data_IF_751971071088
#
_entry.id   IF_751971071088
#
_cell.length_a   1.000
_cell.length_b   1.000
_cell.length_c   1.000
_cell.angle_alpha   90.00
_cell.angle_beta   90.00
_cell.angle_gamma   90.00
#
_symmetry.space_group_name_H-M   'P 1'
#
loop_
_entity.id
_entity.type
_entity.pdbx_description
1 polymer ?
#
# COMPACT_ATOMS: atom_id res chain seq x y z
N UNK A 1 -18.28 -2.40 -38.47
CA UNK A 1 -17.32 -2.92 -37.52
C UNK A 1 -15.65 -3.73 -38.11
N UNK A 2 -15.81 -4.20 -39.79
CA UNK A 2 -14.34 -4.89 -39.49
C UNK A 2 -13.15 -4.01 -39.93
N UNK A 3 -13.31 -2.55 -40.05
CA UNK A 3 -12.18 -1.68 -40.06
C UNK A 3 -11.65 -1.64 -39.01
N UNK A 4 -12.49 -1.11 -37.68
CA UNK A 4 -11.91 -1.01 -36.43
C UNK A 4 -10.99 -2.33 -36.14
N UNK A 5 -11.35 -3.35 -36.59
CA UNK A 5 -11.00 -4.58 -36.14
C UNK A 5 -9.47 -4.70 -36.57
N UNK A 6 -9.52 -4.22 -38.05
CA UNK A 6 -8.18 -4.73 -38.95
C UNK A 6 -7.28 -3.21 -38.27
N UNK A 7 -7.49 -1.98 -38.35
CA UNK A 7 -7.02 -0.70 -37.21
C UNK A 7 -6.55 -1.25 -36.04
N UNK A 8 -6.79 -2.06 -34.96
CA UNK A 8 -6.56 -2.54 -33.99
C UNK A 8 -5.44 -3.66 -34.15
N UNK A 9 -5.81 -4.56 -34.94
CA UNK A 9 -5.19 -5.41 -35.30
C UNK A 9 -3.71 -5.40 -36.05
N UNK A 10 -3.46 -3.80 -36.57
CA UNK A 10 -2.39 -3.71 -37.03
C UNK A 10 -1.71 -2.54 -35.85
N UNK A 11 -2.69 -2.12 -34.88
CA UNK A 11 -1.37 -1.49 -34.16
C UNK A 11 -1.26 -2.33 -32.83
N UNK A 12 -1.75 -3.70 -32.66
CA UNK A 12 -1.12 -4.54 -32.08
C UNK A 12 0.05 -4.94 -31.90
N UNK A 13 -0.14 -5.65 -33.68
CA UNK A 13 1.22 -6.10 -34.49
C UNK A 13 2.69 -5.52 -34.34
N UNK A 14 1.84 -4.24 -34.43
CA UNK A 14 3.29 -2.86 -34.40
C UNK A 14 3.88 -2.69 -32.90
N UNK A 15 3.05 -2.98 -31.99
CA UNK A 15 3.64 -2.87 -30.51
C UNK A 15 4.53 -4.73 -30.05
N UNK A 16 3.84 -5.59 -30.73
CA UNK A 16 4.70 -6.83 -30.75
C UNK A 16 5.86 -6.51 -31.15
N UNK A 17 6.11 -6.20 -32.06
CA UNK A 17 7.18 -5.32 -32.87
C UNK A 17 7.86 -4.56 -32.20
N UNK A 18 7.81 -4.13 -31.17
CA UNK A 18 8.07 -2.92 -29.57
C UNK A 18 7.90 -1.51 -31.13
N UNK A 19 7.63 -1.70 -32.00
CA UNK A 19 7.69 -0.08 -32.54
C UNK A 19 6.04 0.60 -31.73
N UNK A 20 6.32 1.92 -31.48
CA UNK A 20 4.99 2.86 -31.61
C UNK A 20 4.46 3.21 -32.62
N UNK A 21 2.92 3.10 -32.78
CA UNK A 21 1.82 3.00 -33.76
C UNK A 21 1.61 4.52 -33.49
N UNK A 22 1.39 4.96 -35.00
CA UNK A 22 0.78 6.42 -34.86
C UNK A 22 -0.83 5.79 -34.05
N UNK A 23 -0.82 7.18 -33.60
CA UNK A 23 -2.71 6.97 -33.40
C UNK A 23 -2.59 6.12 -31.63
N UNK A 24 -1.58 5.97 -30.99
CA UNK A 24 -1.36 5.01 -29.83
C UNK A 24 -2.38 5.37 -28.99
N UNK A 25 -2.99 6.43 -28.76
CA UNK A 25 -3.92 6.91 -27.77
C UNK A 25 -5.23 6.64 -28.08
N UNK A 26 -5.32 6.24 -29.25
CA UNK A 26 -7.18 5.28 -29.64
C UNK A 26 -6.98 4.33 -29.66
N UNK A 27 -5.51 3.56 -28.67
CA UNK A 27 -6.07 1.94 -28.66
C UNK A 27 -6.60 1.53 -27.39
N UNK A 28 -6.84 2.32 -26.25
CA UNK A 28 -7.93 1.99 -25.73
C UNK A 28 -9.18 1.76 -25.77
N UNK A 29 -9.65 3.03 -26.82
CA UNK A 29 -10.86 3.05 -27.53
C UNK A 29 -11.13 2.18 -28.27
N UNK A 30 -10.77 1.61 -29.08
CA UNK A 30 -10.46 0.65 -30.21
C UNK A 30 -10.86 -0.52 -29.47
N UNK A 31 -9.64 -0.93 -28.20
CA UNK A 31 -9.97 -2.01 -27.49
C UNK A 31 -11.17 -2.49 -26.55
N UNK A 32 -12.22 -1.14 -25.88
CA UNK A 32 -13.19 -1.55 -25.66
C UNK A 32 -14.16 -1.30 -26.33
N UNK A 33 -13.75 -1.09 -27.94
CA UNK A 33 -15.20 -1.24 -28.78
C UNK A 33 -15.13 -2.92 -29.23
N UNK A 34 -13.87 -3.45 -29.12
CA UNK A 34 -13.27 -4.54 -29.57
C UNK A 34 -13.89 -5.44 -28.20
N UNK A 35 -13.74 -5.45 -27.57
CA UNK A 35 -14.43 -6.07 -25.93
C UNK A 35 -15.99 -5.89 -26.27
N UNK A 36 -16.53 -5.13 -26.49
CA UNK A 36 -18.05 -5.12 -26.83
C UNK A 36 -18.46 -5.52 -28.02
N UNK A 37 -17.46 -5.46 -29.12
CA UNK A 37 -17.86 -6.76 -30.65
C UNK A 37 -17.93 -7.87 -30.25
N UNK A 38 -16.94 -8.35 -29.10
CA UNK A 38 -16.96 -9.71 -28.69
C UNK A 38 -18.15 -10.37 -27.93
N UNK A 39 -18.22 -9.35 -26.82
CA UNK A 39 -19.95 -9.88 -25.69
C UNK A 39 -20.97 -9.98 -26.88
N UNK A 40 -21.27 -8.91 -27.75
CA UNK A 40 -22.28 -9.40 -29.03
C UNK A 40 -22.03 -10.00 -29.63
N UNK A 41 -21.24 -10.76 -30.25
CA UNK A 41 -21.27 -11.61 -31.07
C UNK A 41 -21.26 -12.87 -30.44
N UNK A 42 -20.82 -13.36 -29.30
CA UNK A 42 -21.14 -14.29 -27.94
C UNK A 42 -22.92 -14.78 -27.80
N UNK A 43 -23.22 -13.35 -27.22
CA UNK A 43 -24.73 -13.30 -27.40
C UNK A 43 -25.44 -13.51 -28.50
N UNK A 44 -25.19 -13.12 -29.79
CA UNK A 44 -26.21 -13.73 -30.58
C UNK A 44 -25.63 -14.57 -31.48
N UNK A 45 -24.92 -15.49 -31.19
CA UNK A 45 -24.33 -16.62 -31.54
C UNK A 45 -23.80 -16.05 -32.81
N UNK A 46 -22.82 -15.45 -33.16
CA UNK A 46 -22.01 -15.84 -34.50
C UNK A 46 -21.42 -16.24 -35.63
N UNK A 47 -21.05 -17.26 -34.86
CA UNK A 47 -20.77 -18.57 -34.92
C UNK A 47 -19.22 -18.34 -34.43
N UNK A 48 -18.47 -20.12 -34.02
CA UNK A 48 -17.49 -19.88 -33.19
C UNK A 48 -16.20 -19.07 -33.54
N UNK A 49 -16.16 -19.37 -34.76
CA UNK A 49 -14.49 -18.64 -36.00
C UNK A 49 -14.24 -17.40 -35.50
N UNK A 50 -15.50 -16.32 -35.62
CA UNK A 50 -15.67 -14.78 -35.49
C UNK A 50 -15.19 -15.05 -33.64
N UNK A 51 -15.74 -15.04 -33.02
CA UNK A 51 -16.05 -15.06 -31.69
C UNK A 51 -14.59 -15.81 -30.89
N UNK A 52 -13.90 -16.76 -31.74
CA UNK A 52 -12.52 -17.24 -31.34
C UNK A 52 -11.31 -15.95 -32.10
N UNK A 53 -11.63 -15.59 -32.76
CA UNK A 53 -11.16 -14.56 -33.67
C UNK A 53 -11.04 -13.21 -32.86
N UNK A 54 -12.19 -12.46 -32.50
CA UNK A 54 -12.56 -11.43 -31.99
C UNK A 54 -11.68 -11.45 -30.25
N UNK A 55 -11.65 -12.93 -29.54
CA UNK A 55 -11.43 -13.20 -28.51
C UNK A 55 -9.71 -12.89 -28.09
N UNK A 56 -8.87 -14.18 -29.48
CA UNK A 56 -7.59 -13.98 -29.17
C UNK A 56 -7.26 -12.43 -29.88
N UNK A 57 -7.95 -11.61 -30.61
CA UNK A 57 -7.54 -9.74 -30.88
C UNK A 57 -7.51 -9.34 -28.85
N UNK A 58 -8.13 -9.59 -28.67
CA UNK A 58 -8.88 -9.06 -27.17
C UNK A 58 -7.56 -9.69 -26.18
N UNK A 59 -6.80 -10.76 -26.62
CA UNK A 59 -6.39 -11.13 -25.16
C UNK A 59 -4.67 -10.29 -25.49
N UNK A 60 -4.28 -10.46 -26.92
CA UNK A 60 -3.07 -9.89 -27.16
C UNK A 60 -3.24 -8.56 -27.28
N UNK A 61 -4.04 -7.80 -27.27
CA UNK A 61 -4.68 -5.97 -26.71
C UNK A 61 -4.40 -6.26 -25.37
N UNK A 62 -4.93 -6.74 -24.67
CA UNK A 62 -4.80 -7.03 -22.46
C UNK A 62 -3.68 -6.23 -22.40
N UNK A 63 -2.69 -7.12 -23.08
CA UNK A 63 -1.62 -7.01 -22.62
C UNK A 63 -0.42 -5.74 -22.72
N UNK A 64 -0.84 -5.12 -24.04
CA UNK A 64 -0.33 -4.10 -24.04
C UNK A 64 -0.89 -2.68 -23.38
N UNK A 65 -2.56 -2.47 -22.96
CA UNK A 65 -3.44 -2.08 -22.33
C UNK A 65 -2.38 -1.85 -21.02
N UNK A 66 -2.85 -2.95 -20.06
CA UNK A 66 -3.04 -3.31 -19.12
C UNK A 66 -1.25 -3.93 -18.24
N UNK A 67 -0.38 -4.42 -18.83
CA UNK A 67 0.48 -4.29 -18.95
C UNK A 67 1.42 -3.56 -19.19
N UNK A 68 1.53 -2.27 -18.53
CA UNK A 68 2.00 -0.60 -18.76
C UNK A 68 3.74 -0.51 -19.38
N UNK A 69 3.25 -0.12 -20.38
CA UNK A 69 4.66 -0.12 -21.45
C UNK A 69 5.55 0.38 -20.44
N UNK A 70 6.87 -0.35 -19.59
CA UNK A 70 7.45 0.11 -19.44
C UNK A 70 7.88 -0.24 -18.06
N UNK A 71 7.31 -1.93 -17.52
CA UNK A 71 7.84 -2.34 -16.38
C UNK A 71 9.41 -2.81 -15.81
N UNK A 72 10.22 -1.76 -16.18
CA UNK A 72 11.32 -1.55 -15.76
C UNK A 72 12.16 -1.41 -14.76
N UNK A 73 13.03 -1.57 -13.94
CA UNK A 73 13.89 -0.91 -13.02
C UNK A 73 13.36 0.84 -13.41
N UNK A 74 13.31 1.20 -14.67
CA UNK A 74 13.64 2.72 -14.75
C UNK A 74 12.08 3.31 -14.41
N UNK A 75 10.49 2.80 -15.00
CA UNK A 75 9.54 2.78 -14.61
C UNK A 75 9.21 2.99 -13.30
N UNK A 76 9.93 2.04 -12.32
CA UNK A 76 10.13 2.02 -11.02
C UNK A 76 10.53 3.46 -10.13
N UNK A 77 11.84 3.67 -10.69
CA UNK A 77 12.57 5.10 -10.63
C UNK A 77 11.87 6.19 -10.33
N UNK A 78 11.39 5.92 -12.34
CA UNK A 78 10.73 7.10 -11.93
C UNK A 78 9.42 7.50 -11.10
N UNK A 79 8.86 6.66 -10.54
CA UNK A 79 7.62 6.92 -10.12
C UNK A 79 8.08 7.07 -8.79
N UNK A 80 9.40 6.77 -7.83
CA UNK A 80 9.82 7.43 -6.71
C UNK A 80 10.48 8.36 -7.12
N UNK A 81 10.83 9.01 -8.04
CA UNK A 81 11.49 10.28 -8.13
C UNK A 81 10.71 11.55 -8.76
N UNK A 82 9.55 11.21 -9.49
CA UNK A 82 8.90 12.35 -10.41
C UNK A 82 7.44 12.10 -9.82
N UNK A 83 6.51 10.92 -9.85
CA UNK A 83 5.18 10.61 -9.85
C UNK A 83 4.97 10.97 -8.57
N UNK A 84 5.59 9.99 -7.69
CA UNK A 84 5.44 9.90 -6.12
C UNK A 84 5.47 11.54 -5.69
N UNK A 85 6.24 12.35 -5.80
CA UNK A 85 6.49 13.41 -5.18
C UNK A 85 5.90 14.57 -5.75
N UNK A 86 5.32 14.62 -7.00
CA UNK A 86 4.31 15.59 -7.56
C UNK A 86 3.24 15.37 -6.71
N UNK A 87 2.79 14.25 -6.40
CA UNK A 87 1.28 13.71 -5.91
C UNK A 87 1.53 13.82 -4.58
N UNK A 88 2.22 14.00 -4.01
CA UNK A 88 2.38 14.42 -2.44
C UNK A 88 2.28 16.41 -2.27
N UNK A 89 3.15 16.60 -3.78
CA UNK A 89 3.02 18.10 -3.42
C UNK A 89 1.78 18.73 -3.99
N UNK A 90 1.30 18.14 -4.66
CA UNK A 90 -0.16 18.52 -4.90
C UNK A 90 -1.38 18.40 -4.05
N UNK A 91 -0.92 17.27 -3.38
CA UNK A 91 -2.01 16.76 -2.21
C UNK A 91 -1.54 17.44 -0.65
N UNK A 92 -0.35 18.40 -0.68
CA UNK A 92 0.67 18.80 0.18
C UNK A 92 -0.17 18.92 1.68
N UNK A 93 -1.70 19.44 1.32
CA UNK A 93 -2.38 20.11 2.79
C UNK A 93 -2.91 18.55 3.52
N UNK A 94 -3.41 17.73 2.82
CA UNK A 94 -3.84 16.01 3.26
C UNK A 94 -2.64 15.66 3.71
N UNK A 95 -1.42 16.00 3.58
CA UNK A 95 -0.19 15.10 3.62
C UNK A 95 -0.02 15.61 4.88
N UNK A 96 0.13 16.90 5.32
CA UNK A 96 0.22 17.59 6.38
C UNK A 96 -0.87 17.29 7.50
N UNK A 97 -2.42 17.38 6.93
CA UNK A 97 -2.75 17.05 8.12
C UNK A 97 -2.66 15.44 8.86
N UNK A 98 -2.65 14.82 7.77
CA UNK A 98 -2.22 13.05 8.20
C UNK A 98 -0.76 13.26 8.82
N UNK A 99 0.16 13.64 8.63
CA UNK A 99 1.40 13.75 9.48
C UNK A 99 1.07 14.73 10.89
N UNK A 100 0.31 15.47 11.07
CA UNK A 100 0.00 16.03 12.46
C UNK A 100 -1.33 15.12 13.41
N UNK A 101 -2.20 14.75 12.91
CA UNK A 101 -3.01 13.35 13.04
C UNK A 101 -1.78 12.58 13.95
N UNK A 102 -1.43 12.07 13.39
CA UNK A 102 -0.26 10.99 13.37
C UNK A 102 0.75 11.35 14.82
N UNK A 103 1.55 12.62 14.16
CA UNK A 103 2.91 12.95 15.24
C UNK A 103 2.52 13.89 16.23
N UNK A 104 1.04 14.80 16.36
CA UNK A 104 0.89 15.17 17.36
C UNK A 104 0.72 14.44 18.91
N UNK A 105 -0.38 13.37 18.63
CA UNK A 105 -0.39 12.31 19.86
C UNK A 105 0.54 11.61 20.22
N UNK A 106 1.67 11.78 19.18
CA UNK A 106 2.72 10.75 19.03
C UNK A 106 3.87 11.68 20.69
N UNK A 107 3.74 13.08 19.80
CA UNK A 107 4.55 14.43 20.80
C UNK A 107 4.08 13.88 21.81
N UNK A 108 3.00 14.06 22.33
CA UNK A 108 2.13 14.41 23.22
C UNK A 108 2.06 13.45 24.67
N UNK A 109 2.23 11.98 24.00
CA UNK A 109 2.76 11.04 24.29
C UNK A 109 4.30 11.04 25.61
N UNK A 110 5.45 11.13 24.47
CA UNK A 110 6.71 11.57 24.61
C UNK A 110 6.62 12.59 25.84
N UNK A 111 6.23 13.96 25.49
CA UNK A 111 6.28 14.59 26.71
C UNK A 111 5.46 13.98 28.08
N UNK A 112 4.30 13.56 28.07
CA UNK A 112 3.51 12.80 29.32
C UNK A 112 4.89 12.11 30.08
N UNK A 113 5.40 11.71 29.25
CA UNK A 113 6.59 10.98 29.93
C UNK A 113 7.65 12.19 31.06
N UNK A 114 7.55 12.94 31.29
CA UNK A 114 8.23 14.00 31.43
C UNK A 114 7.25 14.86 33.17
N UNK A 115 6.29 14.85 32.59
CA UNK A 115 5.24 15.75 33.05
C UNK A 115 4.18 15.21 33.80
N UNK A 116 3.70 13.92 33.09
CA UNK A 116 2.29 12.80 33.93
C UNK A 116 2.92 12.03 33.39
N UNK A 117 3.41 10.79 33.79
CA UNK A 117 3.79 9.76 33.66
C UNK A 117 2.52 8.86 33.43
N UNK A 118 1.70 8.99 34.58
CA UNK A 118 0.76 8.67 34.74
C UNK A 118 -0.37 8.06 33.74
N UNK A 119 -0.32 8.76 32.50
CA UNK A 119 -1.22 8.81 30.72
C UNK A 119 -0.48 7.62 30.57
N UNK A 120 1.30 6.95 30.74
CA UNK A 120 1.52 6.43 29.37
C UNK A 120 1.22 4.87 30.48
N UNK A 121 1.14 4.86 31.96
CA UNK A 121 0.40 3.91 32.25
C UNK A 121 -1.18 3.40 31.90
N UNK A 122 -2.00 4.34 32.24
CA UNK A 122 -3.23 4.28 31.68
C UNK A 122 -3.22 3.63 30.65
N UNK A 123 -3.18 4.21 29.04
CA UNK A 123 -2.82 3.92 28.08
C UNK A 123 -2.49 2.40 27.66
N UNK A 124 -0.97 2.15 28.09
CA UNK A 124 -0.76 0.84 27.98
C UNK A 124 -1.28 -0.56 28.55
N UNK A 125 -1.58 0.55 29.83
CA UNK A 125 -1.96 -0.96 30.74
C UNK A 125 -0.92 -1.88 31.28
N UNK A 126 -1.64 -2.86 32.12
CA UNK A 126 -0.49 -4.06 32.79
C UNK A 126 0.36 -4.50 31.73
N UNK A 127 -0.64 -5.23 30.62
CA UNK A 127 -0.01 -6.05 29.69
C UNK A 127 0.54 -5.45 28.84
N UNK A 128 0.02 -3.65 28.11
CA UNK A 128 0.99 -3.69 27.33
C UNK A 128 2.71 -3.20 28.19
N UNK A 129 2.68 -2.51 29.11
CA UNK A 129 4.18 -2.64 29.94
C UNK A 129 4.74 -3.65 30.36
N UNK A 130 3.88 -4.90 30.49
CA UNK A 130 4.90 -5.78 30.70
C UNK A 130 5.49 -6.31 29.21
N UNK A 131 5.01 -6.67 27.76
CA UNK A 131 5.28 -6.54 26.90
C UNK A 131 6.45 -5.60 26.53
N UNK A 132 6.76 -4.24 26.88
CA UNK A 132 7.71 -3.43 26.56
C UNK A 132 8.54 -3.76 27.47
N UNK A 133 8.69 -4.21 28.73
CA UNK A 133 9.84 -5.16 29.58
C UNK A 133 10.12 -6.65 29.57
N UNK A 134 9.51 -7.25 28.94
CA UNK A 134 9.85 -8.51 28.09
C UNK A 134 11.03 -8.45 26.41
N UNK A 135 10.35 -7.29 25.66
CA UNK A 135 10.69 -6.81 25.13
C UNK A 135 12.20 -5.93 24.97
N UNK A 136 12.04 -4.87 25.75
CA UNK A 136 13.35 -4.07 25.92
C UNK A 136 13.97 -3.42 27.66
N UNK A 137 13.37 -4.03 28.73
CA UNK A 137 13.69 -4.53 29.52
C UNK A 137 15.70 -4.84 30.11
N UNK A 138 15.48 -5.33 30.85
CA UNK A 138 17.56 -5.31 31.50
C UNK A 138 17.86 -7.26 30.97
N UNK A 139 16.75 -7.89 31.14
CA UNK A 139 16.65 -9.07 31.59
C UNK A 139 16.11 -9.62 29.82
N UNK A 140 15.89 -9.10 28.96
CA UNK A 140 15.42 -9.05 27.60
C UNK A 140 16.88 -9.59 26.67
N UNK A 141 16.52 -10.95 26.48
CA UNK A 141 17.89 -11.58 25.81
C UNK A 141 17.17 -11.47 24.31
N UNK A 142 18.21 -11.24 23.86
CA UNK A 142 17.46 -11.08 22.33
C UNK A 142 17.27 -13.17 21.82
N UNK A 143 17.47 -14.13 23.14
CA UNK A 143 17.11 -15.03 22.91
C UNK A 143 15.97 -15.55 23.77
N UNK A 144 15.56 -14.73 24.01
CA UNK A 144 13.85 -15.11 24.60
C UNK A 144 13.15 -14.61 23.89
N UNK A 145 13.70 -13.23 22.85
CA UNK A 145 12.77 -12.64 21.44
C UNK A 145 12.92 -14.18 20.25
N UNK A 146 13.97 -14.95 20.13
CA UNK A 146 14.10 -15.73 19.33
C UNK A 146 13.50 -17.18 19.65
N UNK A 147 13.18 -17.52 21.16
CA UNK A 147 12.28 -18.48 21.20
C UNK A 147 11.15 -18.50 20.58
N UNK A 148 10.48 -17.07 21.16
CA UNK A 148 8.88 -16.34 20.41
C UNK A 148 8.76 -16.93 18.96
N UNK A 149 10.15 -16.79 18.00
CA UNK A 149 9.67 -16.88 16.70
C UNK A 149 11.37 -17.84 16.09
N UNK A 150 10.66 -19.01 15.94
CA UNK A 150 11.66 -20.04 15.34
C UNK A 150 12.81 -19.58 14.06
N UNK A 151 12.82 -18.32 13.70
CA UNK A 151 13.32 -18.19 12.74
C UNK A 151 13.40 -16.70 12.71
N UNK A 152 14.64 -15.62 12.61
CA UNK A 152 14.64 -14.14 11.86
C UNK A 152 13.58 -14.15 11.01
N UNK A 153 13.37 -14.85 10.07
CA UNK A 153 12.48 -14.81 8.92
C UNK A 153 11.14 -14.84 9.55
N UNK A 154 10.65 -15.58 10.31
CA UNK A 154 9.28 -15.23 10.85
C UNK A 154 9.22 -14.31 11.92
N UNK A 155 9.71 -13.62 12.52
CA UNK A 155 9.90 -12.43 13.20
C UNK A 155 9.40 -11.09 12.09
N UNK A 156 10.48 -11.36 10.90
CA UNK A 156 10.47 -10.55 9.82
C UNK A 156 8.98 -10.34 9.09
N UNK A 157 8.43 -11.37 8.73
CA UNK A 157 7.22 -11.67 8.37
C UNK A 157 5.97 -11.40 9.46
N UNK A 158 6.30 -11.49 10.99
CA UNK A 158 4.87 -11.02 11.89
C UNK A 158 5.35 -9.34 11.73
N UNK A 159 6.41 -8.86 11.63
CA UNK A 159 6.38 -7.27 11.55
C UNK A 159 5.84 -6.48 10.26
N UNK A 160 6.47 -7.42 8.98
CA UNK A 160 5.55 -7.09 7.60
C UNK A 160 4.07 -7.34 7.42
N UNK A 161 3.60 -8.54 8.35
CA UNK A 161 1.99 -8.82 8.48
C UNK A 161 1.11 -7.52 9.42
N UNK A 162 1.54 -7.57 10.73
CA UNK A 162 1.47 -6.83 11.43
C UNK A 162 1.26 -5.20 10.44
N UNK A 163 2.33 -4.81 9.86
CA UNK A 163 2.26 -3.47 9.53
C UNK A 163 0.86 -3.41 8.16
N UNK A 164 1.04 -4.46 7.33
CA UNK A 164 0.24 -4.43 6.54
C UNK A 164 -1.10 -4.64 7.06
N UNK A 165 -1.56 -5.00 7.99
CA UNK A 165 -2.81 -4.87 8.70
C UNK A 165 -3.33 -3.73 8.97
N UNK A 166 -2.29 -2.89 9.41
CA UNK A 166 -3.06 -1.89 10.03
C UNK A 166 -3.56 -1.31 8.98
N UNK A 167 -2.16 -1.01 7.91
CA UNK A 167 -2.65 0.09 6.52
C UNK A 167 -4.19 -0.55 6.18
N UNK A 168 -4.36 -2.06 5.86
CA UNK A 168 -5.58 -2.27 5.57
C UNK A 168 -6.62 -2.21 6.07
N UNK A 169 -6.63 -1.94 7.48
CA UNK A 169 -7.43 -1.22 8.63
C UNK A 169 -7.81 0.29 8.42
N UNK A 170 -6.62 1.03 8.15
CA UNK A 170 -6.75 2.22 7.81
C UNK A 170 -7.51 2.63 6.71
N UNK A 171 -7.04 1.64 5.76
CA UNK A 171 -7.75 2.03 4.39
C UNK A 171 -9.61 1.61 4.57
N UNK A 172 -9.62 0.17 4.98
CA UNK A 172 -11.27 -0.03 5.12
C UNK A 172 -11.56 1.06 6.36
N UNK A 173 -11.36 1.73 7.06
CA UNK A 173 -11.97 2.72 7.96
C UNK A 173 -12.19 4.10 6.92
N UNK A 174 -11.21 4.49 5.82
CA UNK A 174 -11.55 5.29 4.75
C UNK A 174 -12.62 5.16 4.19
N UNK A 175 -13.76 4.21 4.58
CA UNK A 175 -14.69 3.87 3.16
C UNK A 175 -15.56 4.62 4.15
N UNK A 176 -15.53 4.55 5.70
CA UNK A 176 -16.67 4.92 6.71
C UNK A 176 -16.47 6.88 6.58
N UNK A 177 -16.52 7.41 5.71
CA UNK A 177 -16.69 8.90 5.67
C UNK A 177 -14.93 9.28 6.35
N UNK A 178 -13.70 9.32 6.24
CA UNK A 178 -12.91 8.85 6.62
C UNK A 178 -12.44 9.00 8.29
N UNK A 179 -13.38 8.45 9.09
CA UNK A 179 -13.71 8.53 10.93
C UNK A 179 -12.79 7.63 10.61
N UNK A 180 -12.59 6.05 10.12
CA UNK A 180 -11.81 5.10 10.68
C UNK A 180 -10.31 5.85 10.31
N UNK A 181 -10.20 6.53 9.29
CA UNK A 181 -8.33 6.44 8.65
C UNK A 181 -8.16 7.39 10.22
N UNK A 182 -8.99 8.62 10.58
CA UNK A 182 -8.35 9.64 11.34
C UNK A 182 -8.32 8.71 12.74
N UNK A 183 -8.65 7.33 13.13
CA UNK A 183 -9.39 7.13 14.34
C UNK A 183 -8.00 6.54 14.74
N UNK A 184 -7.17 5.32 13.52
CA UNK A 184 -6.78 4.39 13.22
C UNK A 184 -5.28 5.56 13.19
N UNK A 185 -5.28 6.51 12.47
CA UNK A 185 -3.99 7.37 12.68
C UNK A 185 -3.55 8.19 13.93
N UNK A 186 -4.49 8.65 14.25
CA UNK A 186 -4.70 9.11 16.34
C UNK A 186 -4.52 7.83 17.17
N UNK A 187 -4.62 7.02 16.95
CA UNK A 187 -4.39 5.60 17.97
C UNK A 187 -2.88 5.56 17.76
N UNK A 188 -2.25 5.35 16.50
CA UNK A 188 -1.35 4.79 16.01
C UNK A 188 -0.05 5.80 16.45
N UNK A 189 -0.52 6.94 16.11
CA UNK A 189 0.57 8.02 17.20
C UNK A 189 0.38 8.01 18.75
N UNK A 190 -0.65 7.43 19.01
CA UNK A 190 -0.69 7.74 20.67
C UNK A 190 0.49 6.55 21.25
N UNK A 191 -0.35 5.04 20.74
CA UNK A 191 0.45 3.91 20.78
C UNK A 191 2.09 3.66 20.57
N UNK A 192 2.27 3.82 19.30
CA UNK A 192 3.73 4.47 18.93
C UNK A 192 4.75 5.42 20.27
N UNK A 193 3.63 6.46 20.50
CA UNK A 193 4.23 7.15 21.31
C UNK A 193 4.45 7.17 23.06
N UNK A 194 3.36 6.30 23.29
CA UNK A 194 3.29 5.92 24.36
C UNK A 194 4.48 4.89 24.73
N UNK A 195 4.31 4.00 23.77
CA UNK A 195 5.73 2.47 23.70
C UNK A 195 6.67 3.46 23.97
N UNK A 196 6.65 4.47 23.05
CA UNK A 196 8.16 4.92 22.58
C UNK A 196 8.44 5.52 24.39
N UNK A 197 7.93 6.27 24.94
CA UNK A 197 7.67 7.20 25.95
C UNK A 197 8.21 6.30 27.27
N UNK A 198 8.04 4.78 27.50
CA UNK A 198 7.55 4.22 28.19
C UNK A 198 9.47 3.02 28.05
N UNK A 199 9.42 2.93 27.34
CA UNK A 199 11.04 2.52 27.01
C UNK A 199 11.90 3.65 27.08
N UNK A 200 11.50 4.86 26.81
CA UNK A 200 13.04 5.58 26.41
C UNK A 200 13.09 6.53 28.10
N UNK A 201 12.21 5.97 28.97
CA UNK A 201 12.14 7.04 30.38
C UNK A 201 11.89 5.94 31.21
N UNK A 202 11.07 5.05 31.11
CA UNK A 202 10.83 4.34 32.46
C UNK A 202 12.61 3.12 32.35
N UNK A 203 12.33 2.42 31.09
CA UNK A 203 13.50 1.18 31.08
C UNK A 203 14.85 2.10 31.28
N UNK A 204 14.85 3.00 30.41
CA UNK A 204 16.24 3.11 30.66
C UNK A 204 16.80 4.51 31.87
N UNK A 205 16.38 4.51 32.54
CA UNK A 205 16.16 5.38 34.16
C UNK A 205 16.74 4.26 34.74
N UNK A 206 16.44 2.98 34.80
CA UNK A 206 16.61 2.03 35.33
C UNK A 206 18.00 0.94 34.98
N UNK A 207 18.86 1.82 33.78
CA UNK A 207 20.02 1.51 33.29
C UNK A 207 20.89 2.20 33.98
N UNK A 208 21.19 3.89 34.55
CA UNK A 208 21.61 4.46 35.20
C UNK A 208 21.96 4.35 36.70
N UNK A 209 20.78 3.52 37.35
CA UNK A 209 20.97 3.19 38.99
C UNK A 209 21.41 1.81 38.87
#
# INVERSE_FOLDING_TARGET
>A
NAKHWQEYEKMVKALEARQTPEGIEKLPRLFRQLCSDLALAENRAYGIKLSERLNALVIRGYQFIYRGVGSGLHSTLQFFIATFPNALRRDSRLFWLCMGLFWLPYGAFMLSAKYAPEWIEIFLGEGGMMQMEAMYGKDASIESIREEFDSNFAMFGFYVFNNISISFRMFAGGIMFCVGTIFFLVFNGMHIGASAAYVHYALDKEKFY
#
